data_IF_161666606252
#
_entry.id   IF_161666606252
#
_cell.length_a   1.000
_cell.length_b   1.000
_cell.length_c   1.000
_cell.angle_alpha   90.00
_cell.angle_beta   90.00
_cell.angle_gamma   90.00
#
_symmetry.space_group_name_H-M   'P 1'
#
loop_
_entity.id
_entity.type
_entity.pdbx_description
1 polymer ?
#
# COMPACT_ATOMS: atom_id res chain seq x y z
N UNK A 1 -14.28 11.59 -3.14
CA UNK A 1 -13.17 12.42 -2.93
C UNK A 1 -11.54 11.54 -2.69
N UNK A 2 -11.11 11.41 -2.95
CA UNK A 2 -9.42 10.31 -2.42
C UNK A 2 -8.55 10.84 -1.51
N UNK A 3 -8.13 9.82 -0.68
CA UNK A 3 -7.33 10.39 0.57
C UNK A 3 -6.34 9.58 0.91
N UNK A 4 -4.89 9.72 1.15
CA UNK A 4 -3.92 9.18 1.30
C UNK A 4 -3.88 9.05 2.55
N UNK A 5 -3.60 7.76 3.25
CA UNK A 5 -3.35 7.79 4.83
C UNK A 5 -2.41 6.73 5.22
N UNK A 6 -1.34 6.80 5.66
CA UNK A 6 -0.77 6.36 6.82
C UNK A 6 -0.89 4.79 7.06
N UNK A 7 -0.84 3.41 6.88
CA UNK A 7 -1.24 2.46 7.04
C UNK A 7 -0.94 2.27 8.42
N UNK A 8 -1.27 1.64 9.51
CA UNK A 8 -0.93 1.46 10.99
C UNK A 8 -1.12 0.24 11.08
N UNK A 9 -1.21 -0.27 12.75
CA UNK A 9 -1.40 -1.43 12.83
C UNK A 9 -2.75 -1.75 13.06
N UNK A 10 -3.98 -1.00 13.09
CA UNK A 10 -5.24 -0.57 12.83
C UNK A 10 -5.49 -1.29 11.63
N UNK A 11 -5.15 -0.86 10.63
CA UNK A 11 -5.65 -1.53 9.16
C UNK A 11 -4.87 -1.53 8.56
N UNK A 12 -3.89 -2.53 8.64
CA UNK A 12 -2.72 -3.27 8.02
C UNK A 12 -3.52 -4.42 6.91
N UNK A 13 -4.06 -5.23 8.24
CA UNK A 13 -5.30 -6.25 7.40
C UNK A 13 -6.00 -6.18 6.45
N UNK A 14 -6.64 -4.81 6.63
CA UNK A 14 -7.63 -4.58 5.11
C UNK A 14 -6.47 -4.04 4.19
N UNK A 15 -5.37 -3.61 4.16
CA UNK A 15 -4.38 -3.55 2.97
C UNK A 15 -4.22 -4.98 2.24
N UNK A 16 -3.78 -5.44 3.08
CA UNK A 16 -3.32 -7.31 2.57
C UNK A 16 -4.29 -7.89 1.80
N UNK A 17 -5.61 -7.70 2.35
CA UNK A 17 -7.06 -8.46 1.90
C UNK A 17 -7.41 -7.31 0.34
N UNK A 18 -6.77 -6.52 0.02
CA UNK A 18 -6.90 -5.80 -1.14
C UNK A 18 -6.48 -6.80 -2.43
N UNK A 19 -7.50 -7.44 -3.44
CA UNK A 19 -7.30 -8.47 -4.41
C UNK A 19 -7.17 -7.56 -5.52
N UNK A 20 -5.98 -7.73 -6.53
CA UNK A 20 -6.31 -6.92 -7.80
C UNK A 20 -7.12 -8.05 -8.53
N UNK A 21 -7.55 -8.02 -9.58
CA UNK A 21 -8.31 -9.13 -11.05
C UNK A 21 -6.86 -10.31 -10.91
N UNK A 22 -7.82 -11.27 -11.36
CA UNK A 22 -6.80 -12.61 -11.06
C UNK A 22 -5.67 -12.84 -12.37
N UNK A 23 -6.31 -11.72 -13.42
CA UNK A 23 -4.94 -11.61 -14.55
C UNK A 23 -4.20 -10.47 -14.05
N UNK A 24 -3.89 -10.13 -12.58
CA UNK A 24 -3.52 -8.92 -12.43
C UNK A 24 -2.04 -9.22 -11.34
N UNK A 25 -2.52 -10.65 -11.16
CA UNK A 25 -2.28 -11.26 -9.54
C UNK A 25 -0.55 -11.48 -9.97
N UNK A 26 -0.06 -11.78 -11.37
CA UNK A 26 1.13 -11.87 -11.73
C UNK A 26 2.24 -10.94 -11.94
N UNK A 27 1.45 -9.73 -12.03
CA UNK A 27 2.52 -8.30 -12.26
C UNK A 27 3.07 -7.96 -11.12
N UNK A 28 2.26 -8.06 -10.25
CA UNK A 28 2.17 -7.22 -8.66
C UNK A 28 2.62 -8.35 -7.20
N UNK A 29 3.58 -7.83 -6.91
CA UNK A 29 3.52 -8.62 -5.70
C UNK A 29 2.60 -8.43 -4.39
N UNK A 30 2.42 -9.13 -3.30
CA UNK A 30 1.48 -9.18 -2.59
C UNK A 30 1.38 -8.15 -1.93
N UNK A 31 0.37 -7.33 -1.05
CA UNK A 31 0.29 -5.74 -0.37
C UNK A 31 0.98 -6.67 0.86
N UNK A 32 0.95 -8.14 1.34
CA UNK A 32 1.84 -8.47 2.63
C UNK A 32 3.47 -7.90 2.61
N UNK A 33 3.83 -8.37 1.52
CA UNK A 33 5.32 -8.24 1.18
C UNK A 33 5.55 -6.86 0.51
N UNK A 34 4.81 -6.23 0.18
CA UNK A 34 4.83 -4.39 -0.26
C UNK A 34 5.00 -3.78 1.29
N UNK A 35 4.40 -4.25 2.29
CA UNK A 35 4.28 -3.44 3.72
C UNK A 35 5.27 -4.13 4.24
N UNK A 36 5.62 -5.35 4.07
CA UNK A 36 7.04 -5.58 4.69
C UNK A 36 8.27 -5.10 4.42
N UNK A 37 8.19 -5.26 2.96
CA UNK A 37 9.28 -4.47 2.63
C UNK A 37 9.96 -2.84 2.82
N UNK A 38 8.66 -1.99 2.66
CA UNK A 38 8.51 -0.53 3.01
C UNK A 38 9.38 -0.65 4.41
N UNK A 39 9.19 -1.29 5.83
CA UNK A 39 9.92 -1.18 6.64
C UNK A 39 11.46 -1.47 6.70
N UNK A 40 11.81 -1.51 5.43
CA UNK A 40 13.43 -1.51 5.07
C UNK A 40 14.08 -0.94 4.08
N UNK A 41 12.82 0.16 3.85
CA UNK A 41 13.44 1.02 2.65
C UNK A 41 13.29 2.46 3.80
N UNK A 42 14.06 3.44 3.99
CA UNK A 42 14.24 4.68 4.48
C UNK A 42 13.62 5.66 3.99
N UNK A 43 12.65 6.35 4.44
CA UNK A 43 12.01 7.81 3.98
C UNK A 43 10.51 6.82 3.12
N UNK A 44 10.78 5.75 2.77
CA UNK A 44 9.61 5.74 2.48
C UNK A 44 8.43 4.77 3.68
N UNK A 45 6.77 5.53 3.22
CA UNK A 45 5.65 5.26 3.79
C UNK A 45 4.91 4.19 3.34
N UNK A 46 4.07 3.35 3.73
CA UNK A 46 3.23 2.37 3.33
C UNK A 46 1.86 3.04 3.41
N UNK A 47 1.24 3.71 2.33
CA UNK A 47 -0.27 4.63 2.14
C UNK A 47 -1.38 3.66 1.65
N UNK A 48 -2.44 3.66 2.25
CA UNK A 48 -3.61 3.55 1.81
C UNK A 48 -4.34 4.65 1.02
N UNK A 49 -4.96 3.85 -0.08
CA UNK A 49 -5.84 4.80 -0.74
C UNK A 49 -7.15 4.46 -0.37
N UNK A 50 -8.08 5.79 0.18
CA UNK A 50 -9.14 5.61 0.68
C UNK A 50 -10.27 6.31 -0.18
N UNK A 51 -11.34 5.76 -0.43
CA UNK A 51 -12.72 6.50 -1.26
C UNK A 51 -13.85 6.63 -0.08
N UNK A 52 -14.34 7.48 0.42
CA UNK A 52 -15.36 7.50 1.05
C UNK A 52 -15.13 6.49 2.38
N UNK A 53 -14.19 6.71 3.27
CA UNK A 53 -13.17 5.89 4.52
C UNK A 53 -13.21 4.40 4.14
N UNK A 54 -13.27 3.91 3.09
CA UNK A 54 -12.91 2.37 2.82
C UNK A 54 -11.37 2.52 1.90
N UNK A 55 -10.43 1.75 2.15
CA UNK A 55 -9.17 1.44 1.81
C UNK A 55 -9.70 0.49 0.41
N UNK A 56 -9.18 1.24 -0.90
CA UNK A 56 -9.54 0.96 -2.46
C UNK A 56 -8.42 0.29 -2.91
N UNK A 57 -7.03 1.12 -2.38
CA UNK A 57 -6.25 0.79 -2.75
C UNK A 57 -4.62 1.06 -1.77
N UNK A 58 -3.47 0.90 -2.64
CA UNK A 58 -2.14 0.54 -1.42
C UNK A 58 -1.17 1.26 -2.48
N UNK A 59 -0.17 2.21 -1.96
CA UNK A 59 1.33 2.90 -2.64
C UNK A 59 1.96 3.16 -1.56
N UNK A 60 3.14 2.87 -1.97
CA UNK A 60 3.96 3.56 -1.32
C UNK A 60 4.58 5.25 -1.43
N UNK A 61 4.79 6.06 -0.40
CA UNK A 61 5.07 7.09 -0.60
C UNK A 61 6.41 7.64 0.44
N UNK A 62 7.30 8.11 -0.86
CA UNK A 62 8.82 8.47 0.05
C UNK A 62 9.53 9.42 -0.95
N UNK A 63 10.72 9.75 -0.88
CA UNK A 63 11.40 10.47 -1.99
C UNK A 63 11.38 9.93 -3.35
N UNK A 64 11.81 10.43 -3.99
CA UNK A 64 12.10 10.23 -5.76
C UNK A 64 13.37 9.95 -4.99
N UNK A 65 13.88 8.26 -5.98
CA UNK A 65 14.83 7.82 -5.63
C UNK A 65 16.05 9.03 -6.42
N UNK A 66 17.18 9.18 -5.44
CA UNK A 66 18.12 9.98 -5.60
C UNK A 66 18.58 9.26 -6.72
N UNK A 67 18.72 9.98 -7.89
CA UNK A 67 19.93 9.86 -9.39
C UNK A 67 20.96 9.72 -8.51
#
# INVERSE_FOLDING_TARGET
MIELRTITRDDWETCIDLKVARHQAHFVASNLYSLAQSRFLPGFRAVGIHHGGRMVGFARDGPAAAD
#
